data_IF_303129018969
#
_entry.id   IF_303129018969
#
_cell.length_a   1.000
_cell.length_b   1.000
_cell.length_c   1.000
_cell.angle_alpha   90.00
_cell.angle_beta   90.00
_cell.angle_gamma   90.00
#
_symmetry.space_group_name_H-M   'P 1'
#
loop_
_entity.id
_entity.type
_entity.pdbx_description
1 polymer ?
#
# COMPACT_ATOMS: atom_id res chain seq x y z
N UNK A 1 7.00 29.65 4.82
CA UNK A 1 8.48 29.83 4.70
C UNK A 1 8.70 28.48 3.87
N UNK A 2 8.07 26.85 3.70
CA UNK A 2 8.16 25.75 3.16
C UNK A 2 8.02 25.65 1.58
N UNK A 3 7.07 26.48 1.47
CA UNK A 3 6.84 26.65 -0.29
C UNK A 3 8.08 27.37 -0.81
N UNK A 4 8.75 28.27 -0.43
CA UNK A 4 10.05 29.29 -1.01
C UNK A 4 10.74 28.06 -0.81
N UNK A 5 11.57 27.50 -0.39
CA UNK A 5 12.40 26.25 -0.62
C UNK A 5 11.99 25.40 -1.72
N UNK A 6 10.87 24.69 -1.30
CA UNK A 6 10.16 23.92 -2.33
C UNK A 6 10.16 24.86 -4.03
N UNK A 7 9.79 25.81 -4.14
CA UNK A 7 9.85 26.57 -5.18
C UNK A 7 11.52 26.35 -5.72
N UNK A 8 12.45 26.59 -5.27
CA UNK A 8 13.62 26.70 -5.26
C UNK A 8 14.53 25.38 -6.01
N UNK A 9 13.88 24.28 -5.14
CA UNK A 9 14.79 23.25 -5.80
C UNK A 9 13.33 22.17 -6.95
N UNK A 10 12.26 22.56 -7.13
CA UNK A 10 11.59 22.46 -8.30
C UNK A 10 12.28 23.27 -9.66
N UNK A 11 12.78 24.41 -9.23
CA UNK A 11 13.59 25.03 -10.37
C UNK A 11 15.38 24.14 -10.71
N UNK A 12 15.64 23.73 -10.03
CA UNK A 12 17.20 22.97 -9.80
C UNK A 12 17.01 21.63 -10.04
N UNK A 13 15.83 20.92 -9.78
CA UNK A 13 15.75 19.82 -10.52
C UNK A 13 15.15 19.69 -11.85
N UNK A 14 14.15 21.40 -12.43
CA UNK A 14 13.74 20.91 -14.00
C UNK A 14 14.57 20.84 -15.05
N UNK A 15 16.41 20.83 -14.82
CA UNK A 15 17.25 20.89 -15.98
C UNK A 15 16.61 19.23 -15.92
N UNK A 16 16.62 18.49 -14.86
CA UNK A 16 16.37 16.65 -15.03
C UNK A 16 15.25 16.27 -15.49
N UNK A 17 14.45 16.99 -15.79
CA UNK A 17 13.08 16.99 -16.33
C UNK A 17 12.16 17.45 -17.83
N UNK A 18 12.06 16.15 -18.77
CA UNK A 18 11.76 16.73 -19.62
C UNK A 18 10.39 17.30 -19.53
N UNK A 19 10.50 18.20 -20.66
CA UNK A 19 9.22 19.16 -20.92
C UNK A 19 8.99 20.50 -20.05
N UNK A 20 9.44 20.50 -19.36
CA UNK A 20 9.15 21.44 -17.67
C UNK A 20 8.82 22.51 -18.50
N UNK A 21 7.81 22.74 -17.91
CA UNK A 21 6.61 24.25 -18.18
C UNK A 21 5.56 24.85 -16.70
N UNK A 22 6.32 25.57 -16.61
CA UNK A 22 5.76 26.25 -15.39
C UNK A 22 3.95 26.65 -15.58
N UNK A 23 3.18 26.30 -15.76
CA UNK A 23 1.88 26.95 -16.32
C UNK A 23 1.37 28.14 -15.01
N UNK A 24 1.40 27.71 -13.81
CA UNK A 24 0.94 29.29 -13.03
C UNK A 24 2.02 29.07 -11.80
N UNK A 25 2.38 29.96 -10.60
CA UNK A 25 3.02 30.13 -9.68
C UNK A 25 3.32 29.21 -9.06
N UNK A 26 2.54 28.03 -8.88
CA UNK A 26 2.42 26.33 -8.26
C UNK A 26 1.93 25.62 -8.79
N UNK A 27 2.17 25.49 -10.05
CA UNK A 27 1.48 24.32 -10.93
C UNK A 27 2.94 24.21 -12.11
N UNK A 28 3.11 23.03 -12.43
CA UNK A 28 4.32 22.31 -13.13
C UNK A 28 3.75 21.52 -14.04
N UNK A 29 4.10 21.50 -15.30
CA UNK A 29 3.62 20.20 -16.02
C UNK A 29 5.14 20.15 -16.26
N UNK A 30 5.05 18.29 -16.62
CA UNK A 30 6.30 17.73 -17.53
C UNK A 30 6.08 16.34 -17.72
N UNK A 31 7.18 15.68 -18.53
CA UNK A 31 7.27 14.42 -18.73
C UNK A 31 7.54 13.76 -17.70
N UNK A 32 6.29 12.48 -17.25
CA UNK A 32 6.46 11.97 -15.90
C UNK A 32 7.76 11.01 -16.01
N UNK A 33 8.93 10.49 -15.23
CA UNK A 33 9.88 10.54 -15.29
C UNK A 33 9.88 9.31 -14.92
N UNK A 34 8.70 8.68 -14.32
CA UNK A 34 8.44 7.51 -14.34
C UNK A 34 8.20 6.44 -15.18
N UNK A 35 7.06 7.01 -15.70
CA UNK A 35 6.61 6.46 -16.84
C UNK A 35 6.70 6.44 -18.28
N UNK A 36 7.77 8.03 -18.51
CA UNK A 36 8.22 8.35 -20.07
C UNK A 36 6.63 8.81 -20.83
N UNK A 37 5.89 8.99 -20.09
CA UNK A 37 4.24 9.59 -20.25
C UNK A 37 4.09 8.57 -21.77
N UNK A 38 4.27 8.68 -23.26
CA UNK A 38 3.89 8.21 -24.31
C UNK A 38 5.02 8.11 -25.30
N UNK A 39 5.05 6.55 -25.57
CA UNK A 39 6.19 6.43 -26.81
C UNK A 39 5.88 6.74 -28.08
N UNK A 40 4.17 6.98 -28.38
CA UNK A 40 3.91 7.27 -29.66
C UNK A 40 3.79 8.51 -29.70
N UNK A 41 3.27 9.17 -29.07
CA UNK A 41 3.17 10.80 -29.37
C UNK A 41 4.18 11.30 -27.75
N UNK A 42 5.77 11.97 -28.34
CA UNK A 42 6.29 12.73 -27.56
C UNK A 42 6.54 13.71 -27.01
N UNK A 43 5.45 14.94 -27.11
CA UNK A 43 4.05 16.03 -27.11
C UNK A 43 3.77 15.56 -25.60
N UNK A 44 3.33 14.26 -25.38
CA UNK A 44 2.81 13.73 -24.03
C UNK A 44 3.11 14.61 -22.93
N UNK A 45 2.51 15.47 -22.05
CA UNK A 45 3.10 15.58 -20.15
C UNK A 45 1.93 15.53 -20.03
N UNK A 46 1.93 14.58 -19.11
CA UNK A 46 1.13 13.99 -18.20
C UNK A 46 1.17 14.01 -16.69
N UNK A 47 2.28 14.32 -16.27
CA UNK A 47 3.41 14.32 -14.74
C UNK A 47 3.02 16.45 -14.72
N UNK A 48 2.24 16.62 -13.40
CA UNK A 48 1.56 17.73 -12.72
C UNK A 48 2.74 17.84 -11.45
N UNK A 49 3.28 18.79 -11.04
CA UNK A 49 3.68 19.44 -9.57
C UNK A 49 2.87 20.41 -9.75
N UNK A 50 1.84 20.39 -8.48
CA UNK A 50 0.86 21.23 -7.97
C UNK A 50 1.07 21.71 -6.35
N UNK A 51 0.52 22.74 -5.94
CA UNK A 51 0.56 23.01 -4.41
C UNK A 51 -1.25 22.61 -3.68
N UNK A 52 -1.12 22.25 -2.63
CA UNK A 52 -1.92 21.68 -1.92
C UNK A 52 -1.78 22.11 -0.75
N UNK A 53 -2.81 23.28 0.32
CA UNK A 53 -2.55 24.09 1.17
C UNK A 53 -1.11 24.17 1.10
N UNK A 54 -0.10 24.02 2.31
CA UNK A 54 1.15 24.61 2.26
C UNK A 54 2.34 23.87 1.56
N UNK A 55 2.24 22.75 0.94
CA UNK A 55 3.06 21.68 0.30
C UNK A 55 3.11 21.21 -1.24
N UNK A 56 4.00 20.88 -2.10
CA UNK A 56 3.93 20.84 -3.27
C UNK A 56 4.09 19.20 -3.45
N UNK A 57 3.29 18.91 -4.43
CA UNK A 57 2.69 17.20 -4.59
C UNK A 57 2.96 17.03 -6.04
N UNK A 58 3.38 16.07 -6.02
CA UNK A 58 3.28 15.34 -7.73
C UNK A 58 2.34 14.54 -8.30
N UNK A 59 1.80 14.04 -9.14
CA UNK A 59 0.45 13.44 -9.52
C UNK A 59 1.06 13.58 -11.32
N UNK A 60 0.85 12.12 -11.63
CA UNK A 60 0.96 11.55 -12.82
C UNK A 60 -0.82 11.00 -13.49
N UNK A 61 -1.46 12.08 -14.58
CA UNK A 61 -2.40 11.16 -14.80
C UNK A 61 -2.29 9.99 -15.97
N UNK A 62 -1.30 9.58 -16.09
CA UNK A 62 -0.90 8.43 -16.88
C UNK A 62 -0.72 7.11 -16.62
N UNK A 63 0.34 7.12 -15.20
CA UNK A 63 0.56 6.22 -14.22
C UNK A 63 0.07 6.02 -12.99
N UNK A 64 -0.53 7.07 -12.66
CA UNK A 64 -1.31 7.22 -11.39
C UNK A 64 -0.12 7.22 -10.09
N UNK A 65 1.00 7.70 -10.66
CA UNK A 65 1.51 7.91 -9.40
C UNK A 65 1.40 9.44 -8.56
N UNK A 66 1.52 9.25 -7.00
CA UNK A 66 1.72 10.74 -6.55
C UNK A 66 1.99 10.72 -5.56
N UNK A 67 3.11 11.39 -5.10
CA UNK A 67 4.12 11.81 -4.17
C UNK A 67 3.71 13.29 -4.07
N UNK A 68 4.80 13.45 -2.32
CA UNK A 68 4.99 14.96 -1.86
C UNK A 68 6.29 15.38 -2.68
N UNK A 69 6.78 16.41 -2.97
CA UNK A 69 7.38 17.09 -3.56
C UNK A 69 8.90 16.21 -2.77
N UNK A 70 9.19 16.21 -1.57
CA UNK A 70 10.47 15.76 -1.12
C UNK A 70 10.64 14.20 -1.82
N UNK A 71 9.12 13.10 -1.52
CA UNK A 71 9.57 11.82 -1.82
C UNK A 71 9.85 11.93 -3.81
N UNK A 72 9.08 13.11 -4.06
CA UNK A 72 9.37 12.98 -5.98
C UNK A 72 11.33 13.61 -6.09
N UNK A 73 11.68 13.88 -5.29
CA UNK A 73 13.04 14.63 -5.50
C UNK A 73 13.78 13.47 -5.15
N UNK A 74 13.77 12.92 -4.23
CA UNK A 74 14.34 11.65 -3.57
C UNK A 74 14.63 10.38 -4.73
N UNK A 75 13.60 10.42 -5.15
CA UNK A 75 13.28 9.61 -6.66
C UNK A 75 14.14 9.90 -8.30
N UNK A 76 14.37 11.29 -8.06
CA UNK A 76 14.86 11.68 -9.39
C UNK A 76 16.39 12.10 -9.48
N UNK A 77 16.23 12.55 -8.21
CA UNK A 77 17.88 13.02 -7.74
C UNK A 77 18.27 12.95 -6.18
N UNK A 78 18.63 12.00 -5.33
CA UNK A 78 19.12 11.84 -4.26
C UNK A 78 20.11 12.50 -3.71
N UNK A 79 20.82 13.37 -4.57
CA UNK A 79 21.73 14.54 -4.10
C UNK A 79 20.73 15.69 -3.63
N UNK A 80 20.32 16.38 -4.59
CA UNK A 80 19.52 17.71 -4.63
C UNK A 80 18.36 17.44 -3.30
N UNK A 81 18.12 15.94 -3.24
CA UNK A 81 17.50 15.57 -2.10
C UNK A 81 17.49 15.68 -0.87
N UNK A 82 19.21 15.37 -0.54
CA UNK A 82 20.12 15.65 0.61
C UNK A 82 20.22 17.04 1.00
N UNK A 83 20.46 17.91 0.18
CA UNK A 83 20.27 19.51 -0.04
C UNK A 83 19.51 20.22 0.24
N UNK A 84 18.09 19.18 -0.22
CA UNK A 84 16.60 19.91 0.05
C UNK A 84 16.05 19.49 1.61
N UNK A 85 16.76 18.42 2.00
CA UNK A 85 16.69 18.12 3.30
C UNK A 85 16.61 19.23 4.57
N UNK A 86 18.31 19.15 4.39
CA UNK A 86 19.32 20.00 4.89
C UNK A 86 18.79 21.86 5.08
N UNK A 87 18.05 21.98 3.62
CA UNK A 87 17.98 23.35 3.50
C UNK A 87 16.06 23.82 4.12
N UNK A 88 15.30 22.65 4.35
CA UNK A 88 14.38 22.99 4.42
C UNK A 88 14.40 22.80 6.40
N UNK A 89 15.25 22.14 7.19
CA UNK A 89 15.83 21.81 8.27
C UNK A 89 16.28 23.61 8.78
N UNK A 90 17.34 23.85 7.89
CA UNK A 90 18.03 25.21 8.76
C UNK A 90 17.05 26.02 8.91
N UNK A 91 16.30 26.20 7.77
CA UNK A 91 14.93 27.46 7.85
C UNK A 91 14.08 27.67 8.46
N UNK A 92 13.58 25.96 9.25
CA UNK A 92 12.56 25.85 10.30
C UNK A 92 13.45 26.96 11.72
N UNK A 93 14.92 27.17 11.96
CA UNK A 93 15.47 27.33 13.35
C UNK A 93 15.80 28.52 12.73
N UNK A 94 14.93 29.12 12.72
CA UNK A 94 15.75 31.23 13.04
C UNK A 94 15.11 32.37 14.22
N UNK A 95 15.99 31.77 15.24
CA UNK A 95 15.96 32.24 16.23
C UNK A 95 17.21 32.15 17.46
N UNK A 96 17.85 33.23 17.86
CA UNK A 96 18.82 33.11 18.06
C UNK A 96 19.69 32.79 19.45
N UNK A 97 20.31 31.41 19.13
CA UNK A 97 21.80 30.97 19.87
C UNK A 97 21.40 29.69 21.01
N UNK A 98 22.10 28.49 20.60
CA UNK A 98 22.68 27.95 21.21
C UNK A 98 23.72 27.00 20.31
N UNK A 99 24.52 26.53 19.99
CA UNK A 99 25.43 25.51 19.54
C UNK A 99 24.62 24.10 20.04
N UNK A 100 23.69 23.22 19.75
CA UNK A 100 23.35 22.04 20.22
C UNK A 100 24.53 20.81 20.39
N UNK A 101 24.69 20.79 22.08
CA UNK A 101 25.86 19.53 22.05
C UNK A 101 24.85 18.00 21.31
N UNK A 102 25.79 17.42 20.75
CA UNK A 102 25.57 16.46 19.96
C UNK A 102 25.11 15.26 20.76
N UNK A 103 24.89 15.47 22.25
CA UNK A 103 24.27 14.35 23.10
C UNK A 103 22.51 13.81 22.57
N UNK A 104 21.74 14.60 21.67
CA UNK A 104 20.71 14.38 20.97
C UNK A 104 20.89 14.40 19.71
N UNK A 105 21.16 13.39 18.80
CA UNK A 105 20.96 12.75 18.19
C UNK A 105 19.48 11.59 18.09
N UNK A 106 19.13 12.30 18.96
CA UNK A 106 17.12 11.80 19.05
C UNK A 106 16.48 12.00 17.54
N UNK A 107 16.58 10.76 17.33
CA UNK A 107 15.28 10.37 16.34
C UNK A 107 14.30 11.48 16.66
N UNK A 108 13.25 11.99 15.82
CA UNK A 108 12.06 12.70 16.60
C UNK A 108 11.49 10.95 17.43
N UNK A 109 11.08 12.13 18.69
CA UNK A 109 10.58 10.98 19.58
C UNK A 109 8.91 10.59 18.64
N UNK A 110 9.25 9.46 17.85
CA UNK A 110 8.21 8.43 17.87
C UNK A 110 8.01 8.14 19.13
N UNK A 111 6.66 8.87 19.72
CA UNK A 111 6.14 8.28 21.03
C UNK A 111 5.69 6.81 20.78
N UNK A 112 6.93 5.88 21.12
CA UNK A 112 6.46 4.71 21.00
C UNK A 112 5.31 3.85 22.28
N UNK A 113 4.16 5.23 22.04
CA UNK A 113 2.77 4.61 22.43
C UNK A 113 2.53 3.62 21.48
N UNK A 114 2.56 2.24 21.41
CA UNK A 114 2.02 1.55 21.04
C UNK A 114 0.19 1.49 21.37
N UNK A 115 -0.12 2.42 20.10
CA UNK A 115 -1.26 2.37 20.73
C UNK A 115 -2.07 0.85 20.35
N UNK A 116 -2.05 0.94 21.90
CA UNK A 116 -3.05 -0.05 21.74
C UNK A 116 -4.64 -0.37 21.55
N UNK A 117 -5.00 -1.31 20.86
CA UNK A 117 -6.45 -1.67 20.33
C UNK A 117 -6.98 -2.51 21.50
N UNK A 118 -8.19 -1.13 22.00
CA UNK A 118 -8.75 -1.48 22.98
C UNK A 118 -10.24 -2.09 22.76
N UNK A 119 -10.44 -2.97 21.77
CA UNK A 119 -11.21 -3.92 21.59
C UNK A 119 -11.12 -5.76 22.15
N UNK A 120 -12.33 -5.77 22.05
CA UNK A 120 -12.72 -7.72 22.23
C UNK A 120 -11.64 -8.03 20.84
N UNK A 121 -11.09 -9.11 21.25
CA UNK A 121 -10.39 -9.94 20.07
C UNK A 121 -11.62 -11.01 19.59
N UNK A 122 -11.61 -11.35 18.14
CA UNK A 122 -12.51 -12.01 17.87
C UNK A 122 -12.55 -13.59 18.43
N UNK A 123 -11.43 -14.16 18.93
CA UNK A 123 -11.04 -15.08 19.78
C UNK A 123 -12.41 -14.82 21.45
N UNK A 124 -12.06 -13.69 21.94
CA UNK A 124 -12.53 -13.41 23.55
C UNK A 124 -14.36 -13.58 22.60
N UNK A 125 -14.45 -13.61 22.17
CA UNK A 125 -16.58 -13.26 21.63
C UNK A 125 -17.26 -14.83 21.50
N UNK A 126 -18.22 -14.35 22.12
CA UNK A 126 -19.19 -15.85 21.99
C UNK A 126 -19.13 -16.70 21.10
N UNK A 127 -19.31 -17.95 20.88
CA UNK A 127 -19.57 -18.08 19.11
C UNK A 127 -20.61 -18.35 18.66
N UNK A 128 -21.49 -17.95 19.35
CA UNK A 128 -22.94 -17.56 18.67
C UNK A 128 -22.70 -15.87 18.18
N UNK A 129 -21.47 -15.43 18.84
CA UNK A 129 -21.54 -13.68 18.09
C UNK A 129 -21.00 -13.89 16.35
N UNK A 130 -22.31 -12.97 15.74
CA UNK A 130 -22.05 -12.86 14.33
C UNK A 130 -20.44 -12.50 13.38
N UNK A 131 -19.69 -12.08 14.07
CA UNK A 131 -18.54 -11.83 13.96
C UNK A 131 -17.30 -12.94 14.19
N UNK A 132 -17.21 -13.43 14.84
CA UNK A 132 -16.89 -14.97 14.71
C UNK A 132 -17.42 -15.83 14.26
N UNK A 133 -18.70 -16.19 14.33
CA UNK A 133 -18.99 -17.10 13.19
C UNK A 133 -19.05 -16.69 11.42
N UNK A 134 -18.56 -15.32 11.55
CA UNK A 134 -18.04 -15.17 9.95
C UNK A 134 -16.39 -15.08 9.68
N UNK A 135 -16.00 -14.71 10.44
CA UNK A 135 -14.68 -15.58 10.38
C UNK A 135 -14.38 -17.05 10.81
N UNK A 136 -14.77 -17.77 11.45
CA UNK A 136 -15.02 -19.45 11.77
C UNK A 136 -15.96 -19.94 10.13
N UNK A 137 -16.58 -19.19 9.63
CA UNK A 137 -17.11 -19.96 8.03
C UNK A 137 -16.71 -20.04 7.47
N UNK A 138 -15.58 -18.22 6.96
CA UNK A 138 -14.55 -18.69 6.36
C UNK A 138 -13.23 -19.87 6.72
N UNK A 139 -12.98 -20.33 7.40
CA UNK A 139 -12.26 -21.41 8.03
C UNK A 139 -11.22 -20.59 7.94
N UNK A 140 -10.45 -19.07 8.86
CA UNK A 140 -9.60 -18.51 9.29
C UNK A 140 -9.01 -19.76 10.23
N UNK A 141 -7.28 -19.60 10.17
CA UNK A 141 -6.90 -20.55 11.11
C UNK A 141 -7.22 -20.10 12.65
N UNK A 142 -7.27 -21.10 13.47
CA UNK A 142 -7.74 -20.80 15.28
C UNK A 142 -7.41 -19.54 15.81
N UNK A 143 -5.56 -19.73 15.71
CA UNK A 143 -4.41 -19.25 16.16
C UNK A 143 -4.69 -17.20 15.61
N UNK A 144 -5.35 -17.35 14.72
CA UNK A 144 -5.46 -15.81 14.44
C UNK A 144 -6.57 -15.24 15.08
N UNK A 145 -8.08 -15.96 15.53
CA UNK A 145 -8.70 -15.34 16.19
C UNK A 145 -8.61 -14.15 17.18
N UNK A 146 -7.16 -14.25 17.76
CA UNK A 146 -6.65 -13.48 18.90
C UNK A 146 -5.99 -12.24 18.40
N UNK A 147 -5.55 -11.94 16.96
CA UNK A 147 -5.35 -11.02 16.55
C UNK A 147 -6.03 -10.39 15.56
N UNK A 148 -7.50 -10.60 15.56
CA UNK A 148 -8.57 -10.01 14.89
C UNK A 148 -9.55 -9.48 15.93
N UNK A 149 -9.60 -7.92 15.80
CA UNK A 149 -10.83 -7.48 16.99
C UNK A 149 -12.39 -6.87 16.48
N UNK A 150 -13.08 -6.73 16.64
CA UNK A 150 -14.38 -6.69 16.57
C UNK A 150 -15.00 -5.03 17.57
N UNK A 151 -15.14 -4.36 16.36
CA UNK A 151 -15.81 -3.04 16.95
C UNK A 151 -17.60 -2.66 16.37
N UNK A 152 -18.59 -2.18 17.64
CA UNK A 152 -20.07 -2.34 16.94
C UNK A 152 -20.19 -0.64 16.51
N UNK A 153 -19.09 -0.06 16.70
CA UNK A 153 -19.04 1.61 16.18
C UNK A 153 -17.99 1.51 15.42
N UNK A 154 -17.60 1.43 14.40
CA UNK A 154 -15.95 1.68 13.61
C UNK A 154 -15.82 3.18 13.49
N UNK A 155 -16.52 4.20 13.99
CA UNK A 155 -16.20 5.47 13.55
C UNK A 155 -15.89 5.83 14.97
N UNK A 156 -16.46 5.81 15.96
CA UNK A 156 -16.22 6.08 17.63
C UNK A 156 -14.55 5.12 17.87
N UNK A 157 -14.57 3.91 17.09
CA UNK A 157 -13.11 3.17 16.95
C UNK A 157 -11.72 4.10 16.65
N UNK A 158 -12.31 4.43 15.39
CA UNK A 158 -11.18 5.20 14.91
C UNK A 158 -10.67 6.96 15.36
N UNK A 159 -12.07 7.51 15.55
CA UNK A 159 -11.73 8.67 16.49
C UNK A 159 -10.64 8.53 17.62
N UNK A 160 -11.05 7.63 18.80
CA UNK A 160 -10.07 7.02 19.26
C UNK A 160 -8.51 6.47 19.26
N UNK A 161 -8.65 6.36 18.31
CA UNK A 161 -7.26 5.42 17.96
C UNK A 161 -6.69 6.45 16.87
N UNK A 162 -7.53 7.37 16.12
CA UNK A 162 -6.95 8.58 15.28
C UNK A 162 -7.63 9.65 15.30
N UNK A 163 -7.50 10.81 15.94
CA UNK A 163 -8.40 11.79 16.11
C UNK A 163 -8.20 12.68 15.11
N UNK A 164 -9.34 13.09 13.95
CA UNK A 164 -9.29 13.82 13.01
C UNK A 164 -8.52 13.06 11.43
N UNK A 165 -8.76 11.89 11.55
CA UNK A 165 -9.03 10.81 10.46
C UNK A 165 -9.55 11.80 9.19
N UNK A 166 -10.19 12.04 9.11
CA UNK A 166 -10.66 13.30 7.83
C UNK A 166 -11.50 12.47 7.22
N UNK A 167 -12.04 11.07 7.41
CA UNK A 167 -12.70 10.45 6.87
C UNK A 167 -14.16 10.15 7.48
N UNK A 168 -15.29 10.73 6.73
CA UNK A 168 -16.76 10.16 6.98
C UNK A 168 -17.19 8.80 6.99
N UNK A 169 -16.86 8.54 8.22
CA UNK A 169 -17.76 7.30 8.11
C UNK A 169 -18.84 6.85 9.21
N UNK A 170 -19.68 6.30 8.91
CA UNK A 170 -21.03 6.10 9.49
C UNK A 170 -21.12 5.74 11.06
N UNK A 171 -21.77 6.21 11.49
CA UNK A 171 -21.70 5.45 13.63
C UNK A 171 -22.79 4.38 13.37
N UNK A 172 -22.33 3.62 14.13
CA UNK A 172 -22.81 2.07 14.57
C UNK A 172 -22.75 1.32 12.95
N UNK A 173 -21.42 0.91 12.41
CA UNK A 173 -21.04 0.50 11.56
C UNK A 173 -20.11 -0.73 12.19
N UNK A 174 -21.17 -1.88 12.31
CA UNK A 174 -20.55 -2.79 13.44
C UNK A 174 -19.25 -3.62 11.79
N UNK A 175 -17.61 -3.33 12.36
CA UNK A 175 -16.68 -4.02 11.52
C UNK A 175 -15.95 -4.81 12.29
N UNK A 176 -15.09 -6.21 11.83
CA UNK A 176 -13.89 -7.00 11.91
C UNK A 176 -12.77 -5.80 11.81
N UNK A 177 -12.37 -5.40 13.01
CA UNK A 177 -10.40 -4.75 12.76
C UNK A 177 -9.73 -5.63 12.24
N UNK A 178 -8.93 -5.26 11.39
CA UNK A 178 -7.71 -6.53 11.17
C UNK A 178 -6.39 -5.14 11.32
N UNK A 179 -6.12 -4.92 12.15
CA UNK A 179 -4.53 -4.47 12.22
C UNK A 179 -3.42 -4.65 11.47
N UNK A 180 -2.71 -3.84 11.41
CA UNK A 180 -1.48 -3.80 10.29
C UNK A 180 -0.12 -3.39 11.55
N UNK A 181 1.02 -3.85 11.08
CA UNK A 181 2.16 -3.16 12.34
C UNK A 181 3.15 -3.05 10.75
N UNK A 182 4.02 -2.39 11.28
CA UNK A 182 5.94 -2.70 11.10
C UNK A 182 6.66 -3.65 11.47
N UNK A 183 7.60 -3.62 10.79
CA UNK A 183 8.38 -4.61 11.24
C UNK A 183 8.99 -4.42 12.59
N UNK A 184 8.59 -3.40 13.65
CA UNK A 184 9.14 -3.26 14.86
C UNK A 184 7.34 -3.53 15.64
N UNK A 185 6.79 -4.06 15.20
CA UNK A 185 5.29 -4.20 15.61
C UNK A 185 4.69 -2.97 16.35
N UNK A 186 5.41 -1.98 15.24
CA UNK A 186 4.37 -0.44 15.58
C UNK A 186 2.97 -0.49 14.84
N UNK A 187 1.86 -0.07 15.54
CA UNK A 187 0.77 -0.23 14.81
C UNK A 187 0.66 0.77 13.80
N UNK A 188 0.63 0.67 12.38
CA UNK A 188 0.59 1.42 11.42
C UNK A 188 -0.50 1.98 10.35
N UNK A 189 -1.65 1.23 10.70
CA UNK A 189 -2.96 1.18 10.29
C UNK A 189 -4.05 0.43 10.76
N UNK A 190 -5.15 0.03 10.71
CA UNK A 190 -6.00 -0.60 10.49
C UNK A 190 -7.36 -1.07 9.55
N UNK A 191 -7.43 -1.60 9.03
CA UNK A 191 -8.46 -2.07 7.97
C UNK A 191 -9.67 -2.56 8.65
N UNK A 192 -11.11 -1.89 8.50
CA UNK A 192 -12.59 -2.71 8.81
C UNK A 192 -12.85 -3.25 8.07
N UNK A 193 -13.37 -4.75 8.29
CA UNK A 193 -13.92 -5.33 7.06
C UNK A 193 -15.69 -5.76 7.57
N UNK A 194 -16.79 -5.30 6.70
CA UNK A 194 -17.92 -5.41 7.44
C UNK A 194 -18.47 -6.53 7.01
N UNK A 195 -19.05 -7.00 8.13
CA UNK A 195 -20.00 -8.76 8.18
C UNK A 195 -20.76 -8.98 7.96
N UNK A 196 -22.03 -7.83 7.17
CA UNK A 196 -23.02 -7.93 6.94
C UNK A 196 -23.51 -7.16 5.32
N UNK A 197 -24.04 -6.59 4.75
CA UNK A 197 -24.23 -5.83 3.21
C UNK A 197 -23.70 -4.55 3.91
N UNK A 198 -22.98 -4.01 3.07
CA UNK A 198 -22.75 -2.42 3.33
C UNK A 198 -22.09 -2.09 1.66
N UNK A 199 -21.92 -1.15 1.09
CA UNK A 199 -21.85 -0.23 -0.01
C UNK A 199 -20.36 -0.51 -0.12
N UNK A 200 -19.25 -0.35 1.19
CA UNK A 200 -17.89 -0.34 1.30
C UNK A 200 -17.64 -1.43 2.38
N UNK A 201 -17.57 -3.11 1.58
CA UNK A 201 -16.86 -4.28 2.36
C UNK A 201 -15.64 -3.61 3.25
N UNK A 202 -14.71 -2.88 2.76
CA UNK A 202 -13.44 -2.84 3.58
C UNK A 202 -13.20 -1.25 3.48
N UNK A 203 -12.55 -1.03 4.90
CA UNK A 203 -11.83 0.68 4.62
C UNK A 203 -10.74 0.52 5.44
N UNK A 204 -9.79 1.11 4.69
CA UNK A 204 -8.60 0.97 5.14
C UNK A 204 -8.05 2.37 6.01
N UNK A 205 -7.77 2.41 7.79
CA UNK A 205 -7.48 3.75 8.35
C UNK A 205 -5.76 3.72 8.42
N UNK A 206 -4.99 4.93 8.33
CA UNK A 206 -3.83 4.87 8.38
C UNK A 206 -3.84 5.76 9.60
N UNK A 207 -2.63 5.46 10.53
CA UNK A 207 -2.11 6.03 11.89
C UNK A 207 -1.52 7.35 11.19
N UNK A 208 -0.59 7.26 10.27
CA UNK A 208 -0.04 8.20 9.69
C UNK A 208 -0.38 8.42 8.23
N UNK A 209 -0.42 9.39 7.48
CA UNK A 209 -0.17 9.35 5.88
C UNK A 209 0.68 8.71 5.28
N UNK A 210 1.81 8.58 5.82
CA UNK A 210 3.29 8.21 5.37
C UNK A 210 3.46 6.50 6.08
N UNK A 211 2.47 6.43 6.78
CA UNK A 211 2.21 4.66 6.73
C UNK A 211 2.06 3.91 5.82
N UNK A 212 2.27 2.92 5.76
CA UNK A 212 2.79 1.93 4.44
C UNK A 212 1.15 1.27 4.81
N UNK A 213 0.58 0.91 3.12
CA UNK A 213 -0.63 -0.14 3.38
C UNK A 213 -0.36 -1.35 3.09
N UNK A 214 0.87 -1.99 4.02
CA UNK A 214 0.63 -3.47 3.77
C UNK A 214 0.67 -4.38 5.09
N UNK A 215 0.48 -5.35 5.32
CA UNK A 215 0.00 -6.41 6.46
C UNK A 215 0.87 -7.44 6.30
N UNK A 216 0.98 -7.74 7.23
CA UNK A 216 2.15 -9.23 7.36
C UNK A 216 3.55 -8.57 7.43
N UNK A 217 3.89 -7.15 7.52
CA UNK A 217 5.22 -7.34 7.63
C UNK A 217 6.08 -7.05 9.31
N UNK A 218 5.22 -7.10 10.19
CA UNK A 218 5.96 -7.69 11.35
C UNK A 218 6.16 -9.00 11.19
N UNK A 219 5.44 -10.30 10.36
CA UNK A 219 5.91 -11.56 10.21
C UNK A 219 6.75 -12.35 9.07
N UNK A 220 6.73 -11.21 8.24
CA UNK A 220 7.42 -11.61 6.97
C UNK A 220 8.93 -12.14 7.04
N UNK A 221 9.55 -13.77 6.64
CA UNK A 221 10.76 -13.67 6.82
C UNK A 221 11.52 -12.98 5.54
N UNK A 222 12.32 -11.95 5.26
CA UNK A 222 13.10 -11.24 3.51
C UNK A 222 13.99 -12.31 3.46
N UNK A 223 14.25 -13.60 3.58
CA UNK A 223 15.29 -14.46 3.54
C UNK A 223 14.28 -15.47 3.09
N UNK A 224 13.87 -15.31 2.59
CA UNK A 224 12.26 -16.16 1.89
C UNK A 224 11.79 -15.69 0.57
N UNK A 225 11.05 -16.46 -0.44
CA UNK A 225 10.21 -16.27 -1.00
C UNK A 225 9.40 -15.61 -0.35
N UNK A 226 8.46 -14.47 -0.87
CA UNK A 226 7.38 -13.97 -0.48
C UNK A 226 6.38 -13.67 -1.32
N UNK A 227 4.99 -14.04 -1.42
CA UNK A 227 3.96 -14.30 -1.20
C UNK A 227 2.74 -12.89 -1.30
N UNK A 228 2.46 -12.35 -2.50
CA UNK A 228 1.94 -10.89 -2.32
C UNK A 228 0.70 -10.91 -2.74
N UNK A 229 -0.49 -10.26 -1.89
CA UNK A 229 -1.43 -10.79 -2.50
C UNK A 229 -2.45 -9.72 -2.10
N UNK A 230 -4.04 -8.97 -2.81
CA UNK A 230 -4.47 -8.03 -2.14
C UNK A 230 -5.03 -8.21 -1.34
N UNK A 231 -5.76 -8.78 -0.55
CA UNK A 231 -6.46 -8.72 0.75
C UNK A 231 -5.89 -9.15 2.16
N UNK A 232 -5.72 -8.97 3.09
CA UNK A 232 -5.36 -9.29 4.46
C UNK A 232 -5.73 -11.02 4.10
N UNK A 233 -7.06 -10.81 4.24
CA UNK A 233 -7.40 -12.43 4.26
C UNK A 233 -7.02 -13.78 3.89
N UNK A 234 -6.94 -13.21 1.90
CA UNK A 234 -6.02 -13.65 1.32
C UNK A 234 -4.74 -14.76 1.88
N UNK A 235 -3.88 -13.70 2.39
CA UNK A 235 -2.41 -13.63 3.41
C UNK A 235 -2.85 -14.51 4.29
N UNK A 236 -3.71 -14.58 5.11
CA UNK A 236 -3.64 -15.55 6.39
C UNK A 236 -3.73 -17.03 5.64
N UNK A 237 -4.00 -17.55 4.68
CA UNK A 237 -3.95 -18.40 4.43
C UNK A 237 -2.48 -18.97 3.71
N UNK A 238 -1.54 -18.06 3.71
CA UNK A 238 -0.43 -18.15 2.70
C UNK A 238 0.55 -18.06 3.74
N UNK A 239 1.68 -19.07 3.80
CA UNK A 239 2.84 -18.89 4.58
C UNK A 239 3.87 -18.07 3.79
N UNK A 240 4.21 -17.49 4.52
CA UNK A 240 5.42 -15.92 4.40
C UNK A 240 5.27 -15.15 2.83
N UNK A 241 3.64 -14.08 3.74
CA UNK A 241 3.09 -13.33 2.83
C UNK A 241 3.04 -11.80 3.30
N UNK A 242 2.41 -11.10 2.26
CA UNK A 242 2.10 -9.52 2.25
C UNK A 242 1.41 -9.29 1.75
N UNK A 243 0.47 -8.79 2.63
CA UNK A 243 -1.20 -8.08 1.52
C UNK A 243 -0.80 -6.62 1.48
N UNK A 244 -0.92 -6.03 0.46
CA UNK A 244 -0.83 -4.67 -0.07
C UNK A 244 -1.88 -3.47 0.02
N UNK A 245 -3.13 -4.56 0.12
CA UNK A 245 -4.26 -3.41 0.46
C UNK A 245 -5.28 -2.89 -0.56
N UNK A 246 -4.72 -3.43 -1.84
CA UNK A 246 -4.50 -2.97 -3.01
C UNK A 246 -4.55 -3.97 -4.00
N UNK A 247 -4.76 -3.24 -5.52
CA UNK A 247 -4.81 -4.53 -6.61
C UNK A 247 -3.29 -4.16 -7.16
N UNK A 248 -2.59 -3.08 -6.58
CA UNK A 248 -1.25 -2.22 -7.46
C UNK A 248 0.19 -3.39 -6.94
N UNK A 249 -0.34 -4.38 -6.80
CA UNK A 249 0.85 -5.84 -6.32
C UNK A 249 1.95 -5.33 -6.68
N UNK A 250 2.50 -4.74 -7.97
CA UNK A 250 3.57 -4.64 -8.34
C UNK A 250 4.76 -3.22 -8.11
N UNK A 251 3.71 -2.46 -7.16
CA UNK A 251 4.85 -1.81 -6.26
C UNK A 251 5.24 -2.18 -5.13
N UNK A 252 4.87 -2.97 -4.43
CA UNK A 252 5.75 -3.68 -3.52
C UNK A 252 7.21 -3.83 -3.31
N UNK A 253 7.67 -3.36 -4.31
CA UNK A 253 9.53 -3.46 -4.07
C UNK A 253 9.60 -2.10 -4.34
N UNK A 254 9.06 -0.58 -4.00
CA UNK A 254 8.76 0.40 -4.16
C UNK A 254 8.73 0.49 -2.44
N UNK A 255 7.75 -0.01 -1.81
CA UNK A 255 6.98 0.10 -0.35
C UNK A 255 8.08 -1.25 0.51
N UNK A 256 8.43 -1.79 0.36
CA UNK A 256 8.84 -3.28 1.06
C UNK A 256 10.45 -2.88 0.51
N UNK A 257 10.68 -2.91 -0.48
CA UNK A 257 12.55 -3.20 -0.82
C UNK A 257 12.41 -4.44 -2.39
N UNK A 258 13.60 -4.56 -2.60
CA UNK A 258 13.84 -5.49 -3.70
C UNK A 258 14.09 -6.95 -2.79
N UNK A 259 13.27 -7.91 -3.15
CA UNK A 259 13.17 -9.21 -2.80
C UNK A 259 12.42 -10.05 -3.55
N UNK A 260 12.70 -11.26 -3.56
CA UNK A 260 12.32 -12.56 -4.17
C UNK A 260 10.52 -12.59 -4.17
N UNK A 261 9.94 -11.88 -4.96
CA UNK A 261 8.44 -11.67 -4.43
C UNK A 261 7.63 -12.20 -5.86
N UNK A 262 6.55 -12.80 -4.93
CA UNK A 262 5.50 -13.72 -6.48
C UNK A 262 4.24 -13.38 -6.13
N UNK A 263 3.81 -12.35 -7.17
CA UNK A 263 2.43 -11.76 -7.41
C UNK A 263 1.47 -12.08 -7.40
N UNK A 264 -0.14 -12.20 -6.91
CA UNK A 264 -0.80 -12.84 -6.98
C UNK A 264 -1.76 -12.35 -6.67
N UNK A 265 -2.50 -12.11 -8.03
CA UNK A 265 -3.77 -11.85 -8.02
C UNK A 265 -4.95 -12.41 -7.96
N UNK A 266 -6.83 -11.80 -7.95
CA UNK A 266 -7.82 -12.14 -8.06
C UNK A 266 -7.76 -12.59 -9.37
N UNK A 267 -8.61 -13.77 -9.35
CA UNK A 267 -8.68 -14.70 -10.37
C UNK A 267 -10.02 -13.93 -11.56
N UNK A 268 -9.71 -13.06 -11.88
CA UNK A 268 -10.95 -11.96 -12.59
C UNK A 268 -10.24 -11.81 -14.27
N UNK A 269 -10.18 -12.84 -14.69
CA UNK A 269 -9.87 -12.60 -16.59
C UNK A 269 -10.73 -11.83 -17.04
N UNK A 270 -11.91 -11.33 -17.10
CA UNK A 270 -12.22 -10.17 -17.24
C UNK A 270 -12.28 -8.97 -17.02
N UNK A 271 -11.69 -8.49 -15.44
CA UNK A 271 -11.55 -7.43 -15.21
C UNK A 271 -10.55 -6.71 -15.54
N UNK A 272 -10.83 -5.22 -16.14
CA UNK A 272 -9.74 -4.83 -17.00
C UNK A 272 -8.43 -4.37 -16.05
N UNK A 273 -8.62 -3.72 -14.73
CA UNK A 273 -8.15 -3.31 -13.77
C UNK A 273 -6.52 -4.43 -13.63
N UNK A 274 -7.72 -5.68 -12.98
CA UNK A 274 -6.80 -6.75 -12.78
C UNK A 274 -5.99 -7.08 -13.97
N UNK A 275 -6.34 -6.90 -15.23
CA UNK A 275 -5.64 -7.80 -16.26
C UNK A 275 -4.24 -6.72 -16.92
N UNK A 276 -5.10 -5.28 -16.68
CA UNK A 276 -3.70 -4.54 -16.51
C UNK A 276 -2.43 -4.27 -15.46
N UNK A 277 -3.06 -4.48 -14.12
CA UNK A 277 -1.61 -4.88 -13.41
C UNK A 277 -0.88 -6.32 -13.64
N UNK A 278 -1.90 -7.20 -13.72
CA UNK A 278 -1.07 -7.95 -14.25
C UNK A 278 0.05 -7.56 -15.43
N UNK A 279 -0.78 -7.43 -16.37
CA UNK A 279 0.08 -7.01 -17.60
C UNK A 279 1.68 -6.03 -17.20
N UNK A 280 1.75 -5.62 -16.53
CA UNK A 280 1.96 -4.19 -15.77
C UNK A 280 3.41 -4.89 -15.24
N UNK A 281 2.67 -6.22 -14.04
CA UNK A 281 3.70 -7.03 -13.38
C UNK A 281 4.56 -7.41 -14.32
N UNK A 282 3.98 -8.16 -15.55
CA UNK A 282 5.09 -8.98 -16.15
C UNK A 282 5.69 -7.80 -17.00
N UNK A 283 5.25 -6.82 -17.52
CA UNK A 283 6.23 -5.81 -18.13
C UNK A 283 7.30 -5.71 -17.48
N UNK A 284 7.40 -5.19 -16.50
CA UNK A 284 8.27 -4.99 -14.91
C UNK A 284 9.48 -6.29 -14.58
N UNK A 285 9.70 -7.46 -15.92
CA UNK A 285 9.85 -8.99 -15.40
C UNK A 285 9.78 -9.25 -13.86
N UNK A 286 8.44 -9.03 -13.15
CA UNK A 286 8.25 -9.88 -12.04
C UNK A 286 7.46 -10.97 -11.90
N UNK A 287 8.01 -12.02 -11.16
CA UNK A 287 6.87 -13.00 -11.19
C UNK A 287 5.75 -13.06 -10.58
N UNK A 288 5.50 -14.07 -11.46
CA UNK A 288 3.70 -13.72 -11.52
C UNK A 288 2.81 -15.01 -10.96
N UNK A 289 1.86 -15.08 -10.44
CA UNK A 289 0.73 -16.61 -10.50
C UNK A 289 -0.04 -16.57 -11.28
N UNK A 290 -0.30 -17.39 -12.28
CA UNK A 290 -1.55 -17.33 -13.50
C UNK A 290 -2.38 -18.50 -13.08
N UNK A 291 -3.13 -18.48 -12.29
CA UNK A 291 -4.28 -19.49 -12.06
C UNK A 291 -4.83 -19.99 -13.10
N UNK A 292 -4.77 -21.59 -13.44
CA UNK A 292 -5.19 -22.21 -14.52
C UNK A 292 -6.24 -22.42 -14.83
N UNK A 293 -6.85 -22.98 -16.25
CA UNK A 293 -7.97 -22.50 -16.36
C UNK A 293 -9.49 -23.34 -15.86
N UNK A 294 -9.29 -24.27 -14.82
CA UNK A 294 -9.87 -25.19 -14.10
C UNK A 294 -10.38 -24.47 -12.93
N UNK A 295 -9.55 -23.83 -12.20
CA UNK A 295 -10.40 -22.65 -10.89
C UNK A 295 -11.38 -21.66 -11.52
N UNK A 296 -12.09 -21.98 -10.89
CA UNK A 296 -13.39 -20.92 -11.01
C UNK A 296 -13.42 -20.03 -9.80
N UNK A 297 -13.18 -20.16 -8.98
CA UNK A 297 -12.81 -19.31 -7.58
C UNK A 297 -11.93 -17.98 -7.63
N UNK A 298 -12.81 -16.67 -7.10
CA UNK A 298 -12.04 -15.71 -7.60
C UNK A 298 -10.89 -15.19 -6.63
N UNK A 299 -10.98 -15.89 -5.65
CA UNK A 299 -9.06 -15.53 -4.45
C UNK A 299 -9.32 -16.73 -3.78
N UNK A 300 -8.17 -16.21 -2.84
CA UNK A 300 -7.71 -17.43 -2.36
C UNK A 300 -8.73 -18.19 -1.04
N UNK A 301 -9.86 -17.06 -0.46
CA UNK A 301 -10.48 -17.79 0.43
C UNK A 301 -11.48 -18.48 -0.24
N UNK A 302 -12.29 -17.98 -0.90
CA UNK A 302 -13.10 -18.38 -1.88
C UNK A 302 -12.53 -20.08 -2.77
N UNK A 303 -11.67 -20.54 -2.93
CA UNK A 303 -10.43 -21.64 -2.82
C UNK A 303 -10.62 -22.69 -1.70
N UNK A 304 -10.48 -21.73 -0.23
CA UNK A 304 -10.44 -22.62 1.02
C UNK A 304 -11.74 -22.78 0.91
N UNK A 305 -12.64 -22.37 0.90
CA UNK A 305 -14.10 -22.64 0.98
C UNK A 305 -14.76 -23.46 0.22
N UNK A 306 -14.65 -23.70 -1.29
CA UNK A 306 -14.53 -24.46 -2.04
C UNK A 306 -13.63 -25.88 -1.88
N UNK A 307 -12.98 -26.05 -0.77
CA UNK A 307 -12.00 -27.16 -0.12
C UNK A 307 -10.89 -27.39 -0.69
N UNK A 308 -10.22 -26.41 -1.23
CA UNK A 308 -8.72 -26.68 -1.27
C UNK A 308 -8.25 -26.39 0.07
N UNK A 309 -6.92 -27.22 0.33
CA UNK A 309 -5.91 -26.95 1.48
C UNK A 309 -5.05 -25.98 1.06
N UNK A 310 -5.30 -25.16 2.19
CA UNK A 310 -3.36 -23.96 1.75
C UNK A 310 -2.41 -24.95 1.40
N UNK A 311 -2.04 -25.83 1.45
CA UNK A 311 -1.08 -27.30 0.88
C UNK A 311 -1.08 -26.97 -0.88
N UNK A 312 -2.46 -27.13 -0.90
CA UNK A 312 -2.70 -27.37 -2.79
C UNK A 312 -2.59 -26.29 -3.13
N UNK A 313 -3.08 -25.23 -2.19
CA UNK A 313 -3.13 -23.65 -3.14
C UNK A 313 -1.38 -23.29 -3.32
N UNK A 314 -0.99 -23.34 -2.12
CA UNK A 314 0.45 -23.28 -2.23
C UNK A 314 1.12 -23.91 -3.86
N UNK A 315 0.85 -25.27 -3.85
CA UNK A 315 1.94 -25.72 -4.94
C UNK A 315 0.97 -24.99 -5.87
N UNK A 316 -0.44 -24.83 -6.50
CA UNK A 316 -0.53 -24.59 -7.28
C UNK A 316 0.01 -22.88 -7.57
N UNK A 317 0.13 -21.97 -6.75
CA UNK A 317 0.75 -20.79 -6.99
C UNK A 317 2.52 -21.41 -7.29
N UNK A 318 3.26 -22.06 -6.46
CA UNK A 318 4.48 -21.93 -7.25
C UNK A 318 4.38 -23.23 -8.58
N UNK A 319 3.80 -23.56 -8.77
CA UNK A 319 3.69 -24.83 -10.37
C UNK A 319 2.82 -23.34 -11.52
N UNK A 320 2.38 -22.05 -11.08
CA UNK A 320 1.70 -21.65 -11.94
C UNK A 320 2.60 -20.27 -11.79
N UNK A 321 4.09 -20.37 -11.12
CA UNK A 321 4.28 -19.19 -11.18
C UNK A 321 5.27 -19.09 -12.41
N UNK A 322 5.12 -17.52 -13.07
CA UNK A 322 5.97 -17.26 -14.39
C UNK A 322 6.70 -15.81 -14.62
N UNK A 323 7.98 -16.11 -15.39
CA UNK A 323 8.02 -14.85 -15.16
C UNK A 323 8.08 -14.73 -16.67
N UNK A 324 9.03 -13.12 -17.37
CA UNK A 324 9.72 -13.39 -18.88
C UNK A 324 8.30 -13.82 -20.06
N UNK A 325 8.85 -14.04 -21.01
CA UNK A 325 8.00 -14.52 -22.18
C UNK A 325 7.17 -15.75 -21.99
N UNK A 326 7.52 -16.24 -21.06
CA UNK A 326 6.22 -17.86 -20.82
C UNK A 326 5.52 -17.11 -19.43
N UNK A 327 5.54 -16.07 -18.95
CA UNK A 327 4.55 -15.40 -18.50
C UNK A 327 3.70 -14.52 -19.04
N UNK A 328 3.69 -14.53 -20.33
CA UNK A 328 3.56 -13.15 -21.51
C UNK A 328 2.77 -14.13 -22.04
N UNK A 329 2.94 -15.24 -22.47
CA UNK A 329 2.55 -16.82 -23.02
C UNK A 329 0.75 -16.70 -22.67
N UNK A 330 1.15 -17.33 -21.20
CA UNK A 330 0.61 -17.78 -20.20
C UNK A 330 -0.95 -16.63 -19.80
N UNK A 331 -0.63 -15.43 -19.36
CA UNK A 331 -1.45 -14.38 -19.48
C UNK A 331 -2.39 -14.31 -20.70
N UNK A 332 -1.75 -14.24 -22.03
CA UNK A 332 -2.59 -13.59 -23.28
C UNK A 332 -3.71 -15.29 -22.87
N UNK A 333 -3.19 -16.45 -23.00
CA UNK A 333 -4.47 -17.36 -22.44
C UNK A 333 -5.38 -17.00 -21.70
N UNK A 334 -4.81 -16.46 -20.36
CA UNK A 334 -5.90 -16.49 -19.45
C UNK A 334 -6.79 -15.73 -19.36
N UNK A 335 -6.32 -14.09 -20.06
CA UNK A 335 -7.22 -13.04 -20.05
C UNK A 335 -8.07 -13.10 -21.34
N UNK A 336 -9.50 -12.91 -20.71
CA UNK A 336 -10.73 -12.91 -21.47
C UNK A 336 -11.45 -11.46 -21.83
N UNK A 337 -10.49 -10.07 -22.14
CA UNK A 337 -10.85 -9.29 -22.52
C UNK A 337 -9.92 -8.98 -23.71
#
# INVERSE_FOLDING_TARGET
>A
MALFIDRKFISLVSVKLERFTQKSDYLWNFRCPYCGDSKKNKLKSRGYMYRKKNDLFFACHNCGTSSSFGNFLKSVDITLYKEYQLERYKNDNHSNTKQPDFSMAKTKPVFNITKKINLPTIESLPDTHPAKQYIVNRKIPSHILSELFFTEDFLLFIDELTPGHGKNLMRKDPRIVIPFYDDKNILLGVQGRAIGVSELKYITIKINEDSRKVFGLNKVDFSKRIYIVEGPIDSLFLNNSLAMMDASLHTVSLTVGNHDYVLIYDHEPRNKEIVKYMKKAIDLGKNVCIWPKHIKEKDINEMILAGYSTSEIMHLIDSNTHEGLRAKLEFEQWKKV
#
